data_IF_676795474710
#
_entry.id   IF_676795474710
#
_cell.length_a   1.000
_cell.length_b   1.000
_cell.length_c   1.000
_cell.angle_alpha   90.00
_cell.angle_beta   90.00
_cell.angle_gamma   90.00
#
_symmetry.space_group_name_H-M   'P 1'
#
loop_
_entity.id
_entity.type
_entity.pdbx_description
1 polymer ?
#
# COMPACT_ATOMS: atom_id res chain seq x y z
N UNK A 1 -17.55 -5.95 -4.89
CA UNK A 1 -16.91 -5.77 -3.64
C UNK A 1 -18.15 -5.45 -2.50
N UNK A 2 -19.02 -5.25 -2.95
CA UNK A 2 -19.92 -5.64 -1.34
C UNK A 2 -20.26 -6.43 -0.93
N UNK A 3 -20.42 -7.50 -1.73
CA UNK A 3 -21.18 -9.05 -1.31
C UNK A 3 -19.71 -10.06 -0.10
N UNK A 4 -18.45 -9.54 -0.66
CA UNK A 4 -17.26 -10.19 0.68
C UNK A 4 -17.30 -9.81 1.84
N UNK A 5 -17.81 -8.08 1.90
CA UNK A 5 -17.85 -6.94 3.15
C UNK A 5 -19.26 -7.63 3.30
N UNK A 6 -19.64 -8.25 3.40
CA UNK A 6 -21.19 -8.56 3.64
C UNK A 6 -21.23 -10.04 4.53
N UNK A 7 -20.36 -10.59 4.19
CA UNK A 7 -20.47 -11.98 4.26
C UNK A 7 -19.37 -12.17 5.57
N UNK A 8 -17.80 -11.30 5.38
CA UNK A 8 -16.82 -11.46 6.46
C UNK A 8 -17.57 -11.11 8.00
N UNK A 9 -18.26 -9.45 7.58
CA UNK A 9 -18.90 -8.98 8.51
C UNK A 9 -20.10 -9.41 9.48
N UNK A 10 -21.13 -10.39 8.48
CA UNK A 10 -22.39 -10.70 8.69
C UNK A 10 -21.73 -11.83 9.91
N UNK A 11 -21.48 -12.56 9.56
CA UNK A 11 -20.98 -13.84 10.46
C UNK A 11 -20.06 -13.56 11.57
N UNK A 12 -18.90 -12.45 11.58
CA UNK A 12 -19.13 -12.17 12.83
C UNK A 12 -20.27 -10.76 13.80
N UNK A 13 -20.54 -10.03 12.81
CA UNK A 13 -21.61 -9.27 13.61
C UNK A 13 -22.89 -10.13 14.17
N UNK A 14 -23.09 -10.96 14.07
CA UNK A 14 -23.97 -11.77 14.34
C UNK A 14 -24.02 -12.20 15.58
N UNK A 15 -22.85 -12.80 16.11
CA UNK A 15 -22.16 -13.24 17.31
C UNK A 15 -22.01 -12.58 18.16
N UNK A 16 -21.43 -11.39 17.93
CA UNK A 16 -21.53 -10.56 18.83
C UNK A 16 -22.32 -9.45 19.33
N UNK A 17 -23.41 -9.54 18.30
CA UNK A 17 -24.89 -8.40 18.20
C UNK A 17 -25.83 -9.62 19.30
N UNK A 18 -25.16 -10.85 19.57
CA UNK A 18 -25.68 -11.76 20.43
C UNK A 18 -24.76 -11.99 22.39
N UNK A 19 -23.72 -11.75 21.84
CA UNK A 19 -22.89 -11.56 22.94
C UNK A 19 -23.65 -10.38 24.11
N UNK A 20 -23.36 -9.20 23.47
CA UNK A 20 -23.70 -7.93 24.02
C UNK A 20 -25.00 -7.02 23.84
N UNK A 21 -25.97 -7.89 23.11
CA UNK A 21 -27.36 -7.24 23.26
C UNK A 21 -27.79 -6.80 24.62
N UNK A 22 -28.48 -5.46 24.58
CA UNK A 22 -29.08 -5.36 25.76
C UNK A 22 -28.11 -4.72 26.70
N UNK A 23 -26.94 -4.11 26.59
CA UNK A 23 -26.46 -3.43 26.95
C UNK A 23 -26.62 -2.47 28.13
N UNK A 24 -28.05 -1.83 28.11
CA UNK A 24 -28.70 -0.99 28.78
C UNK A 24 -29.52 -1.32 30.38
N UNK A 25 -29.55 -3.13 30.50
CA UNK A 25 -30.49 -3.64 31.42
C UNK A 25 -29.26 -4.33 32.33
N UNK A 26 -27.90 -5.07 32.04
CA UNK A 26 -27.24 -5.86 32.99
C UNK A 26 -26.50 -5.04 33.52
N UNK A 27 -26.28 -5.76 35.23
CA UNK A 27 -25.80 -5.54 35.97
C UNK A 27 -24.15 -5.55 35.89
N UNK A 28 -23.50 -4.14 36.16
CA UNK A 28 -21.74 -4.30 35.94
C UNK A 28 -20.73 -4.90 37.18
N UNK A 29 -20.62 -5.90 37.19
CA UNK A 29 -19.76 -6.30 38.37
C UNK A 29 -18.12 -5.93 38.28
N UNK A 30 -17.22 -5.35 39.29
CA UNK A 30 -16.15 -5.37 39.06
C UNK A 30 -15.46 -6.47 39.91
N UNK A 31 -14.61 -7.41 38.96
CA UNK A 31 -13.70 -8.81 39.69
C UNK A 31 -12.22 -7.68 39.21
N UNK A 32 -11.44 -8.29 40.23
CA UNK A 32 -10.22 -7.72 40.31
C UNK A 32 -9.08 -8.50 39.63
N UNK A 33 -9.67 -9.61 38.67
CA UNK A 33 -9.08 -10.86 38.12
C UNK A 33 -9.71 -11.56 37.31
N UNK A 34 -9.89 -12.07 36.45
CA UNK A 34 -10.64 -13.05 35.87
C UNK A 34 -9.50 -14.15 34.63
N UNK A 35 -9.75 -15.30 35.57
CA UNK A 35 -9.04 -16.47 34.52
C UNK A 35 -10.28 -16.92 34.01
N UNK A 36 -9.84 -17.87 32.81
CA UNK A 36 -10.75 -18.31 31.97
C UNK A 36 -9.99 -19.86 31.39
N UNK A 37 -10.18 -20.94 31.09
CA UNK A 37 -9.91 -22.32 30.70
C UNK A 37 -10.35 -22.35 29.34
N UNK A 38 -11.44 -22.12 28.57
CA UNK A 38 -11.98 -22.26 27.42
C UNK A 38 -12.69 -21.42 27.31
N UNK A 39 -13.83 -20.63 27.63
CA UNK A 39 -14.08 -18.91 27.67
C UNK A 39 -15.07 -18.84 29.27
N UNK A 40 -15.54 -17.70 29.48
CA UNK A 40 -15.79 -17.07 30.82
C UNK A 40 -17.51 -17.67 31.03
N UNK A 41 -17.67 -18.72 30.51
CA UNK A 41 -19.16 -19.52 30.10
C UNK A 41 -20.20 -18.95 31.82
N UNK A 42 -18.88 -19.32 33.05
CA UNK A 42 -19.77 -19.21 34.05
C UNK A 42 -20.42 -17.37 34.36
N UNK A 43 -20.09 -16.52 33.45
CA UNK A 43 -20.67 -15.11 33.69
C UNK A 43 -21.61 -15.18 32.65
N UNK A 44 -21.20 -15.33 31.52
CA UNK A 44 -22.46 -15.46 30.86
C UNK A 44 -23.75 -16.24 31.34
N UNK A 45 -23.95 -17.33 31.83
CA UNK A 45 -25.01 -17.68 32.63
C UNK A 45 -25.71 -16.39 33.76
N UNK A 46 -24.69 -15.64 34.30
CA UNK A 46 -25.36 -14.57 35.08
C UNK A 46 -25.81 -13.48 34.66
N UNK A 47 -25.62 -13.32 33.19
CA UNK A 47 -25.83 -11.94 32.63
C UNK A 47 -25.08 -10.26 32.88
N UNK A 48 -24.28 -11.24 34.01
CA UNK A 48 -23.57 -9.30 34.54
C UNK A 48 -22.12 -9.37 33.25
N UNK A 49 -22.24 -7.94 33.13
CA UNK A 49 -20.80 -7.86 32.71
C UNK A 49 -19.85 -7.14 33.61
N UNK A 50 -18.49 -8.16 32.98
CA UNK A 50 -17.74 -8.41 34.21
C UNK A 50 -16.99 -6.64 33.85
N UNK A 51 -16.19 -6.15 34.58
CA UNK A 51 -15.24 -4.79 34.30
C UNK A 51 -14.19 -5.48 35.06
N UNK A 52 -12.98 -5.72 34.66
CA UNK A 52 -12.02 -6.24 35.44
C UNK A 52 -10.34 -5.53 34.82
N UNK A 53 -9.22 -4.70 35.77
CA UNK A 53 -8.22 -4.52 35.29
C UNK A 53 -7.82 -5.59 34.31
N UNK A 54 -7.44 -7.15 34.67
CA UNK A 54 -7.06 -8.35 34.34
C UNK A 54 -7.74 -9.13 33.98
N UNK A 55 -7.52 -9.69 32.67
CA UNK A 55 -8.07 -11.24 32.32
C UNK A 55 -7.03 -12.48 31.25
N UNK A 56 -7.30 -13.49 31.80
CA UNK A 56 -5.91 -14.42 31.73
C UNK A 56 -6.62 -15.69 30.82
N UNK A 57 -7.02 -15.88 29.93
CA UNK A 57 -7.52 -17.28 29.41
C UNK A 57 -6.64 -18.26 29.05
N UNK A 58 -6.90 -19.47 29.33
CA UNK A 58 -5.98 -20.39 28.66
C UNK A 58 -6.10 -20.81 26.79
N UNK A 59 -7.02 -20.80 26.48
CA UNK A 59 -7.70 -21.13 25.37
C UNK A 59 -8.16 -19.47 24.67
N UNK A 60 -9.07 -18.97 25.66
CA UNK A 60 -10.24 -17.86 25.72
C UNK A 60 -10.49 -17.06 26.50
N UNK A 61 -10.48 -16.19 26.30
CA UNK A 61 -11.47 -14.85 27.14
C UNK A 61 -12.66 -13.93 26.90
N UNK A 62 -13.53 -14.34 27.52
CA UNK A 62 -14.54 -13.46 27.24
C UNK A 62 -14.93 -12.28 28.01
N UNK A 63 -14.65 -11.09 27.94
CA UNK A 63 -15.04 -9.90 29.40
C UNK A 63 -15.84 -8.82 28.44
N UNK A 64 -16.66 -8.20 29.53
CA UNK A 64 -17.52 -7.05 28.95
C UNK A 64 -16.31 -5.87 28.69
N UNK A 65 -15.31 -5.27 30.11
CA UNK A 65 -14.20 -4.18 30.19
C UNK A 65 -13.07 -4.49 30.74
N UNK A 66 -12.04 -4.10 30.05
CA UNK A 66 -10.53 -4.63 30.39
C UNK A 66 -10.27 -2.75 30.36
N UNK A 67 -9.25 -2.79 31.79
CA UNK A 67 -8.84 -1.78 31.76
C UNK A 67 -7.21 -1.84 31.88
N UNK A 68 -6.67 -3.08 31.65
CA UNK A 68 -5.32 -2.84 31.96
C UNK A 68 -4.66 -3.87 31.08
N UNK A 69 -5.32 -5.51 31.14
CA UNK A 69 -4.53 -6.32 30.20
C UNK A 69 -5.63 -7.88 30.02
N UNK A 70 -5.93 -7.56 28.93
CA UNK A 70 -6.40 -9.32 28.33
C UNK A 70 -5.33 -9.77 27.90
N UNK A 71 -5.01 -11.10 27.99
CA UNK A 71 -3.97 -12.50 27.43
C UNK A 71 -4.44 -13.47 27.33
N UNK A 72 -4.59 -14.21 25.91
CA UNK A 72 -5.20 -15.65 25.89
C UNK A 72 -4.31 -16.58 24.85
N UNK A 73 -4.73 -17.48 24.53
CA UNK A 73 -3.75 -18.39 23.53
C UNK A 73 -4.63 -18.52 22.42
N UNK A 74 -5.83 -18.36 21.82
CA UNK A 74 -6.43 -18.63 21.22
C UNK A 74 -7.28 -17.49 20.83
N UNK A 75 -7.91 -16.73 21.67
CA UNK A 75 -8.87 -15.82 21.72
C UNK A 75 -9.34 -14.95 22.47
N UNK A 76 -9.43 -13.39 22.18
CA UNK A 76 -10.19 -12.86 23.42
C UNK A 76 -11.28 -12.16 22.64
N UNK A 77 -12.48 -11.66 23.76
CA UNK A 77 -13.56 -11.13 22.78
C UNK A 77 -13.78 -10.18 24.44
N UNK A 78 -14.12 -9.08 24.07
CA UNK A 78 -14.26 -7.92 24.92
C UNK A 78 -15.33 -6.85 24.42
N UNK A 79 -16.19 -6.49 25.15
CA UNK A 79 -16.80 -4.88 24.54
C UNK A 79 -15.90 -3.80 24.41
N UNK A 80 -15.33 -3.22 25.64
CA UNK A 80 -14.32 -2.35 25.96
C UNK A 80 -12.89 -3.19 26.31
N UNK A 81 -12.17 -1.90 25.99
CA UNK A 81 -10.65 -2.05 26.42
C UNK A 81 -10.27 -1.06 26.23
N UNK A 82 -9.54 -0.74 27.40
CA UNK A 82 -8.73 0.60 27.87
C UNK A 82 -7.01 -0.37 28.21
N UNK A 83 -5.89 -0.48 27.03
CA UNK A 83 -4.72 -1.15 27.66
C UNK A 83 -4.16 -2.38 26.69
N UNK A 84 -3.94 -3.13 27.12
CA UNK A 84 -3.11 -4.24 26.25
C UNK A 84 -4.30 -5.37 26.24
N UNK A 85 -4.37 -6.05 25.00
CA UNK A 85 -5.04 -6.92 24.94
C UNK A 85 -3.93 -8.17 23.77
N UNK A 86 -3.36 -9.41 24.35
CA UNK A 86 -3.24 -10.36 23.15
C UNK A 86 -3.61 -11.69 23.35
N UNK A 87 -3.64 -12.04 21.85
CA UNK A 87 -3.96 -13.41 21.60
C UNK A 87 -3.35 -13.80 20.51
N UNK A 88 -2.78 -15.49 20.28
CA UNK A 88 -2.35 -16.05 19.55
C UNK A 88 -3.38 -16.04 18.24
N UNK A 89 -4.51 -16.00 17.89
CA UNK A 89 -5.09 -16.22 16.76
C UNK A 89 -6.11 -14.73 16.71
N UNK A 90 -7.39 -14.29 17.57
CA UNK A 90 -7.81 -13.05 17.57
C UNK A 90 -8.37 -12.42 18.58
N UNK A 91 -8.14 -11.29 18.19
CA UNK A 91 -8.82 -10.49 18.98
C UNK A 91 -9.99 -9.84 18.60
N UNK A 92 -11.13 -10.19 19.53
CA UNK A 92 -12.21 -9.38 19.13
C UNK A 92 -12.58 -7.94 20.22
N UNK A 93 -12.94 -6.61 19.68
CA UNK A 93 -13.53 -5.71 20.21
C UNK A 93 -14.90 -5.55 19.83
N UNK A 94 -16.31 -4.95 20.45
CA UNK A 94 -17.13 -4.56 19.93
C UNK A 94 -17.38 -3.17 19.86
N UNK A 95 -16.91 -2.21 20.73
CA UNK A 95 -17.20 -1.15 20.47
C UNK A 95 -15.71 -0.61 20.40
N UNK A 96 -15.38 0.81 21.63
CA UNK A 96 -13.97 1.42 21.52
C UNK A 96 -12.81 0.56 21.90
N UNK A 97 -11.48 1.21 21.52
CA UNK A 97 -10.48 0.02 21.97
C UNK A 97 -9.42 1.37 22.21
N UNK A 98 -8.34 1.58 23.55
CA UNK A 98 -7.63 2.53 23.93
C UNK A 98 -6.18 1.73 24.37
N UNK A 99 -5.49 1.38 23.74
CA UNK A 99 -4.07 1.08 23.92
C UNK A 99 -3.20 0.15 23.05
N UNK A 100 -3.16 -0.93 22.89
CA UNK A 100 -2.27 -1.70 22.06
C UNK A 100 -2.93 -2.97 22.14
N UNK A 101 -3.02 -3.47 20.77
CA UNK A 101 -4.14 -4.95 20.40
C UNK A 101 -2.95 -5.72 19.72
N UNK A 102 -2.60 -7.17 20.14
CA UNK A 102 -1.73 -7.91 19.04
C UNK A 102 -2.24 -9.51 18.97
N UNK A 103 -2.76 -9.32 17.65
CA UNK A 103 -2.84 -11.32 17.59
C UNK A 103 -2.19 -11.98 16.26
N UNK A 104 -1.53 -13.38 16.72
CA UNK A 104 -1.17 -13.88 15.85
C UNK A 104 -1.97 -13.75 14.13
N UNK A 105 -3.34 -13.67 13.39
CA UNK A 105 -3.58 -14.14 12.65
C UNK A 105 -5.08 -12.63 12.33
N UNK A 106 -5.76 -12.14 13.86
CA UNK A 106 -6.97 -11.13 13.17
C UNK A 106 -7.20 -10.05 14.29
N UNK A 107 -6.93 -8.69 14.51
CA UNK A 107 -7.72 -7.90 15.20
C UNK A 107 -9.35 -7.14 14.84
N UNK A 108 -10.21 -7.35 15.29
CA UNK A 108 -11.18 -6.56 14.72
C UNK A 108 -12.12 -6.00 15.68
N UNK A 109 -12.22 -4.73 15.64
CA UNK A 109 -12.63 -3.50 16.84
C UNK A 109 -14.37 -2.76 15.88
N UNK A 110 -15.31 -3.19 16.54
CA UNK A 110 -16.50 -2.88 16.32
C UNK A 110 -16.32 -1.21 16.45
N UNK A 111 -16.10 -0.43 16.79
CA UNK A 111 -16.08 1.03 17.28
C UNK A 111 -14.79 1.63 17.01
N UNK A 112 -14.20 2.93 17.82
CA UNK A 112 -13.39 3.45 17.36
C UNK A 112 -11.84 2.75 17.86
N UNK A 113 -10.68 2.96 17.28
CA UNK A 113 -9.40 2.63 17.73
C UNK A 113 -8.18 3.45 18.13
N UNK A 114 -7.64 4.07 18.94
CA UNK A 114 -6.68 4.55 19.37
C UNK A 114 -5.38 3.82 19.92
N UNK A 115 -4.06 3.93 19.49
CA UNK A 115 -3.00 2.93 19.85
C UNK A 115 -2.15 2.56 18.99
N UNK A 116 -1.95 1.29 18.97
CA UNK A 116 -1.21 0.69 18.16
C UNK A 116 -2.04 -1.05 17.94
N UNK A 117 -2.40 -1.37 16.71
CA UNK A 117 -2.37 -2.67 16.21
C UNK A 117 -1.43 -3.47 15.64
N UNK A 118 -1.32 -4.40 15.82
CA UNK A 118 -0.51 -5.53 15.41
C UNK A 118 -1.26 -6.51 14.99
N UNK A 119 -1.04 -7.63 13.68
CA UNK A 119 -1.95 -8.71 13.59
C UNK A 119 -0.50 -9.70 12.56
N UNK A 120 -1.30 -10.60 12.53
CA UNK A 120 0.11 -11.81 11.26
C UNK A 120 -1.12 -11.31 10.07
N UNK A 121 -2.39 -11.47 10.09
CA UNK A 121 -3.32 -11.29 8.45
C UNK A 121 -4.01 -9.80 8.62
N UNK A 122 -4.68 -9.51 9.30
CA UNK A 122 -5.78 -8.60 9.50
C UNK A 122 -6.00 -8.09 10.54
N UNK A 123 -6.26 -6.95 10.25
CA UNK A 123 -6.60 -5.46 11.00
C UNK A 123 -8.01 -5.16 10.63
N UNK A 124 -9.36 -4.86 11.32
CA UNK A 124 -10.26 -3.98 10.74
C UNK A 124 -11.08 -3.19 12.25
N UNK A 125 -11.00 -1.76 11.51
CA UNK A 125 -11.89 -1.43 12.38
C UNK A 125 -12.95 -0.69 12.09
N UNK A 126 -14.13 -0.75 12.55
CA UNK A 126 -15.51 -0.55 11.88
C UNK A 126 -15.39 1.23 11.71
N UNK A 127 -15.26 1.78 13.08
CA UNK A 127 -15.01 3.08 13.11
C UNK A 127 -13.45 3.70 13.03
N UNK A 128 -13.39 4.68 12.83
CA UNK A 128 -12.20 5.95 13.25
C UNK A 128 -11.12 4.83 13.52
N UNK A 129 -9.55 5.33 13.34
CA UNK A 129 -8.46 4.90 14.14
C UNK A 129 -7.30 6.33 13.96
N UNK A 130 -6.32 6.19 15.71
CA UNK A 130 -5.61 7.23 15.60
C UNK A 130 -4.30 6.30 16.07
N UNK A 131 -3.12 6.22 15.38
CA UNK A 131 -2.31 6.18 16.07
C UNK A 131 -1.66 4.97 14.64
N UNK A 132 -1.14 3.30 14.79
CA UNK A 132 -0.21 2.27 14.16
C UNK A 132 -1.13 2.04 13.66
N UNK A 133 -1.34 1.19 12.29
CA UNK A 133 -2.40 0.03 12.43
C UNK A 133 -0.89 -1.44 11.47
N UNK A 134 -1.02 -2.20 11.91
CA UNK A 134 0.29 -3.02 11.17
C UNK A 134 -0.22 -4.27 10.85
N UNK A 135 -0.18 -4.75 9.61
CA UNK A 135 -0.49 -6.37 9.24
C UNK A 135 -0.05 -6.99 7.99
N UNK A 136 0.85 -8.36 8.09
CA UNK A 136 1.08 -8.74 7.58
C UNK A 136 0.67 -8.73 5.65
N UNK A 137 -1.03 -8.68 5.86
CA UNK A 137 -1.64 -8.61 4.59
C UNK A 137 -2.77 -7.69 4.62
N UNK A 138 -3.39 -7.06 5.02
CA UNK A 138 -4.40 -5.91 4.94
C UNK A 138 -4.81 -5.28 6.55
N UNK A 139 -4.98 -4.00 6.23
CA UNK A 139 -5.42 -2.92 7.23
C UNK A 139 -7.13 -2.47 6.48
N UNK A 140 -8.02 -1.96 7.34
CA UNK A 140 -9.39 -1.15 7.50
C UNK A 140 -10.00 -0.61 8.12
N UNK A 141 -10.11 0.72 7.91
CA UNK A 141 -10.27 1.55 8.90
C UNK A 141 -11.78 1.97 8.36
N UNK A 142 -12.73 2.42 8.96
CA UNK A 142 -14.57 2.23 7.81
C UNK A 142 -15.03 3.56 8.69
N UNK A 143 -14.42 4.56 9.94
CA UNK A 143 -15.32 5.74 10.07
C UNK A 143 -14.75 6.88 9.06
N UNK A 144 -14.98 7.82 9.36
CA UNK A 144 -14.79 9.27 8.74
C UNK A 144 -13.37 9.78 8.58
N UNK A 145 -12.70 10.19 9.66
CA UNK A 145 -11.58 10.60 9.74
C UNK A 145 -10.67 9.86 10.55
N UNK A 146 -9.54 9.46 9.98
CA UNK A 146 -8.25 8.64 10.83
C UNK A 146 -7.50 9.58 10.86
N UNK A 147 -6.08 9.65 12.04
CA UNK A 147 -4.80 10.01 11.91
C UNK A 147 -3.90 8.71 11.93
N UNK A 148 -2.56 8.40 11.69
CA UNK A 148 -1.57 7.96 11.65
C UNK A 148 -1.46 6.99 10.47
N UNK A 149 -0.50 5.71 10.68
CA UNK A 149 -0.41 4.94 9.79
C UNK A 149 -0.99 3.81 9.61
N UNK A 150 -1.42 3.46 8.53
CA UNK A 150 -1.43 2.01 7.98
C UNK A 150 -0.30 1.23 7.16
N UNK A 151 -0.05 0.39 7.33
CA UNK A 151 1.04 -0.37 6.85
C UNK A 151 0.63 -1.83 7.16
N UNK A 152 0.78 -2.27 5.33
CA UNK A 152 0.61 -4.07 5.16
C UNK A 152 1.11 -4.16 4.22
N UNK A 153 1.35 -4.99 3.85
CA UNK A 153 2.23 -5.59 2.44
C UNK A 153 1.18 -5.39 1.53
N UNK A 154 0.20 -5.89 1.42
CA UNK A 154 -0.55 -6.13 0.14
C UNK A 154 -1.75 -4.63 -0.31
N UNK A 155 -2.10 -4.61 0.87
CA UNK A 155 -3.57 -3.92 1.11
C UNK A 155 -3.70 -2.83 1.93
N UNK A 156 -3.50 -1.71 1.72
CA UNK A 156 -4.45 -0.60 3.41
C UNK A 156 -5.80 -0.19 2.52
N UNK A 157 -6.87 -0.02 3.30
CA UNK A 157 -7.89 0.70 3.05
C UNK A 157 -8.64 1.85 4.27
N UNK A 158 -8.57 2.64 3.74
CA UNK A 158 -9.10 4.14 4.52
C UNK A 158 -10.83 4.26 3.92
N UNK A 159 -11.89 4.32 4.48
CA UNK A 159 -13.21 4.97 3.86
C UNK A 159 -12.77 6.28 4.63
N UNK A 160 -12.84 7.41 3.78
CA UNK A 160 -12.98 9.06 4.60
C UNK A 160 -11.35 9.04 4.58
N UNK A 161 -10.71 10.32 5.15
CA UNK A 161 -9.76 10.92 5.35
C UNK A 161 -8.71 10.09 6.05
N UNK A 162 -7.50 10.13 5.80
CA UNK A 162 -6.18 9.87 6.20
C UNK A 162 -5.40 11.18 6.94
N UNK A 163 -5.15 11.38 7.67
CA UNK A 163 -4.16 11.99 8.16
C UNK A 163 -2.72 11.37 8.78
N UNK A 164 -1.79 10.85 7.47
CA UNK A 164 -0.97 10.04 7.82
C UNK A 164 -0.78 9.19 6.52
N UNK A 165 -0.12 8.38 6.62
CA UNK A 165 0.47 7.71 6.00
C UNK A 165 -0.03 6.10 5.53
N UNK A 166 -0.19 5.96 4.19
CA UNK A 166 -0.79 4.43 4.08
C UNK A 166 0.94 3.55 3.13
N UNK A 167 1.33 2.45 3.82
CA UNK A 167 2.56 1.90 3.02
C UNK A 167 1.74 0.46 2.38
N UNK A 168 2.07 0.08 1.18
CA UNK A 168 1.42 -1.14 1.02
C UNK A 168 2.09 -1.42 -0.56
N UNK A 169 1.77 -2.48 -1.34
CA UNK A 169 1.35 -2.61 -2.66
C UNK A 169 0.09 -1.65 -2.70
N UNK A 170 -1.00 -1.71 -2.21
CA UNK A 170 -1.91 -0.76 -2.96
C UNK A 170 -2.48 -0.33 -1.69
N UNK A 171 -2.94 0.85 -1.73
CA UNK A 171 -3.38 1.97 -0.74
C UNK A 171 -4.79 2.36 -1.58
N UNK A 172 -5.68 2.32 -0.94
CA UNK A 172 -6.94 3.06 -0.97
C UNK A 172 -7.67 3.82 0.34
N UNK A 173 -7.77 5.25 -0.28
CA UNK A 173 -8.58 6.03 0.41
C UNK A 173 -9.98 6.91 -0.41
N UNK A 174 -11.04 6.83 0.54
CA UNK A 174 -12.51 7.53 -0.63
C UNK A 174 -12.20 8.94 -0.58
N UNK A 175 -11.80 9.30 0.63
CA UNK A 175 -11.19 10.46 1.18
C UNK A 175 -10.30 11.33 0.87
N UNK A 176 -9.31 12.63 1.42
CA UNK A 176 -8.48 13.00 1.48
C UNK A 176 -7.08 12.28 2.09
N UNK A 177 -6.16 11.53 1.76
CA UNK A 177 -5.07 11.13 2.09
C UNK A 177 -3.75 11.98 2.25
N UNK A 178 -2.56 12.07 2.73
CA UNK A 178 -1.75 12.77 2.73
C UNK A 178 -0.27 11.97 2.07
N UNK A 179 -0.18 10.48 2.57
CA UNK A 179 0.81 9.99 1.64
C UNK A 179 0.49 8.57 1.60
N UNK A 180 0.98 8.04 0.64
CA UNK A 180 0.44 6.61 0.07
C UNK A 180 1.96 6.41 -0.75
N UNK A 181 2.31 5.30 -0.31
CA UNK A 181 3.50 4.67 -0.75
C UNK A 181 3.29 3.27 -1.28
N UNK A 182 3.16 2.75 -2.06
CA UNK A 182 2.57 1.49 -3.34
C UNK A 182 2.89 1.73 -4.56
N UNK A 183 2.51 0.24 -5.16
CA UNK A 183 2.43 0.38 -6.35
C UNK A 183 0.95 1.15 -7.27
N UNK A 184 0.17 0.58 -5.99
CA UNK A 184 -1.51 1.11 -6.78
C UNK A 184 -1.68 1.98 -5.44
N UNK A 185 -2.02 3.49 -5.34
CA UNK A 185 -2.35 4.23 -4.54
C UNK A 185 -3.47 5.37 -5.25
N UNK A 186 -4.98 4.80 -4.69
CA UNK A 186 -5.86 5.34 -5.31
C UNK A 186 -6.63 6.77 -3.53
N UNK A 187 -6.42 7.80 -3.86
CA UNK A 187 -7.15 8.84 -3.00
C UNK A 187 -7.79 9.18 -3.98
N UNK A 188 -8.93 10.53 -3.33
CA UNK A 188 -9.63 11.67 -3.78
C UNK A 188 -8.26 12.79 -4.55
N UNK A 189 -8.96 13.12 -5.56
CA UNK A 189 -7.86 14.30 -6.15
C UNK A 189 -6.42 13.32 -6.47
N UNK A 190 -6.08 12.19 -6.32
CA UNK A 190 -5.33 11.41 -6.91
C UNK A 190 -5.01 11.12 -8.27
N UNK A 191 -3.80 11.01 -9.19
CA UNK A 191 -3.68 10.25 -10.52
C UNK A 191 -3.23 8.98 -10.54
N UNK A 192 -3.98 8.78 -11.29
CA UNK A 192 -4.03 7.04 -12.10
C UNK A 192 -4.08 7.49 -13.64
N UNK A 193 -3.04 6.98 -13.62
CA UNK A 193 -2.37 7.70 -15.55
C UNK A 193 -1.74 6.17 -16.13
N UNK A 194 -1.91 6.16 -17.38
CA UNK A 194 -1.62 5.21 -18.57
C UNK A 194 -0.98 6.07 -19.64
N UNK A 195 0.31 6.08 -20.07
CA UNK A 195 1.15 6.98 -20.82
C UNK A 195 2.13 6.06 -21.81
N UNK A 196 2.15 6.80 -22.88
CA UNK A 196 2.46 5.70 -23.85
C UNK A 196 3.58 7.21 -24.86
N UNK A 197 5.34 7.15 -24.85
CA UNK A 197 6.06 7.84 -25.68
C UNK A 197 7.13 7.02 -26.92
N UNK A 198 7.44 7.60 -27.16
CA UNK A 198 8.36 7.61 -28.52
C UNK A 198 9.58 8.07 -27.78
N UNK A 199 10.72 7.31 -27.96
CA UNK A 199 11.63 7.74 -27.32
C UNK A 199 13.16 8.62 -28.26
N UNK A 200 13.99 9.03 -28.12
CA UNK A 200 14.83 9.63 -29.67
C UNK A 200 16.01 8.27 -29.76
N UNK A 201 15.42 6.76 -28.39
CA UNK A 201 16.66 5.85 -29.15
C UNK A 201 15.47 4.79 -29.85
N UNK A 202 14.78 5.45 -30.62
CA UNK A 202 13.74 4.55 -31.50
C UNK A 202 12.87 3.42 -30.16
N UNK A 203 12.61 3.81 -29.49
CA UNK A 203 12.38 3.27 -28.46
C UNK A 203 10.39 3.39 -28.13
N UNK A 204 9.20 2.30 -27.84
CA UNK A 204 8.77 2.86 -27.31
C UNK A 204 8.52 3.01 -25.96
N UNK A 205 8.01 4.25 -24.74
CA UNK A 205 7.83 3.60 -23.00
C UNK A 205 6.05 3.22 -23.26
N UNK A 206 6.22 2.48 -21.94
CA UNK A 206 4.70 2.40 -21.42
C UNK A 206 5.08 2.89 -20.01
N UNK A 207 4.21 3.65 -19.29
CA UNK A 207 4.01 3.98 -18.20
C UNK A 207 2.68 3.81 -17.55
N UNK A 208 2.47 3.55 -16.20
CA UNK A 208 1.43 3.40 -15.62
C UNK A 208 1.85 4.42 -13.97
N UNK A 209 1.30 5.52 -13.80
CA UNK A 209 1.07 6.43 -12.46
C UNK A 209 0.58 6.14 -11.88
N UNK A 210 0.57 6.19 -9.97
CA UNK A 210 -0.53 6.23 -9.34
C UNK A 210 0.03 6.63 -7.85
N UNK A 211 -0.62 8.07 -7.49
CA UNK A 211 -0.46 8.62 -5.92
C UNK A 211 -1.34 9.80 -6.30
N UNK A 212 -0.45 11.09 -5.94
CA UNK A 212 -0.68 12.34 -5.90
C UNK A 212 -0.42 13.19 -6.63
N UNK A 213 -0.28 14.27 -7.09
CA UNK A 213 0.42 15.16 -7.88
C UNK A 213 1.70 15.15 -7.19
N UNK A 214 2.26 15.95 -6.00
CA UNK A 214 3.27 15.97 -5.22
C UNK A 214 4.32 14.53 -4.45
N UNK A 215 3.29 13.77 -4.81
CA UNK A 215 3.96 11.79 -4.74
C UNK A 215 3.22 10.80 -5.64
N UNK A 216 3.63 10.61 -6.52
CA UNK A 216 4.02 9.34 -7.28
C UNK A 216 4.07 8.51 -6.99
N UNK A 217 3.99 7.02 -7.47
CA UNK A 217 5.35 6.43 -8.36
C UNK A 217 4.68 5.94 -9.61
N UNK A 218 5.32 6.01 -10.48
CA UNK A 218 5.42 5.50 -11.70
C UNK A 218 5.97 3.63 -11.84
N UNK A 219 5.73 3.05 -13.04
CA UNK A 219 6.39 1.55 -12.95
C UNK A 219 5.84 1.58 -14.74
N UNK A 220 6.83 1.55 -15.38
CA UNK A 220 6.67 1.24 -16.95
C UNK A 220 7.59 0.24 -17.30
N UNK A 221 7.36 0.21 -18.73
CA UNK A 221 8.43 -0.99 -19.80
C UNK A 221 8.69 0.09 -20.74
N UNK A 222 9.93 -0.28 -21.47
CA UNK A 222 10.19 -0.21 -22.64
C UNK A 222 10.76 -1.14 -23.35
N UNK A 223 10.55 -1.20 -24.75
CA UNK A 223 10.28 -2.20 -26.18
C UNK A 223 11.24 -1.15 -27.23
N UNK A 224 11.78 -1.81 -27.96
CA UNK A 224 12.23 -1.67 -29.23
C UNK A 224 11.26 -1.09 -29.93
N UNK A 225 11.10 -0.09 -30.86
CA UNK A 225 10.15 -0.06 -31.81
C UNK A 225 10.23 -1.23 -33.06
N UNK A 226 8.36 -1.75 -32.74
CA UNK A 226 8.09 -2.95 -33.74
C UNK A 226 8.27 -2.91 -35.34
N UNK A 227 8.44 -1.55 -35.83
CA UNK A 227 8.07 -0.68 -37.06
C UNK A 227 9.49 -0.87 -37.89
N UNK A 228 10.32 -1.01 -36.64
CA UNK A 228 12.07 -1.21 -37.72
C UNK A 228 12.33 -2.20 -38.65
N UNK A 229 11.52 -3.44 -38.40
CA UNK A 229 12.33 -4.53 -38.97
C UNK A 229 11.34 -5.46 -39.83
N UNK A 230 9.99 -4.58 -40.19
CA UNK A 230 8.85 -5.17 -40.83
C UNK A 230 7.91 -6.26 -40.58
N UNK A 231 8.58 -7.03 -39.83
CA UNK A 231 7.52 -7.76 -39.03
C UNK A 231 7.70 -7.90 -37.26
N UNK A 232 6.53 -7.99 -36.98
CA UNK A 232 5.88 -8.10 -35.58
C UNK A 232 6.45 -8.96 -34.36
N UNK A 233 6.78 -10.06 -35.55
CA UNK A 233 6.75 -11.31 -34.49
C UNK A 233 8.06 -11.94 -34.49
N UNK A 234 8.94 -11.11 -34.78
CA UNK A 234 10.36 -11.94 -34.44
C UNK A 234 10.42 -11.85 -33.27
N UNK A 235 11.34 -13.32 -33.15
CA UNK A 235 11.74 -13.39 -31.49
C UNK A 235 12.25 -12.41 -30.81
N UNK A 236 13.38 -11.92 -31.29
CA UNK A 236 14.36 -10.40 -31.24
C UNK A 236 13.16 -9.37 -30.87
N UNK A 237 11.95 -9.41 -30.63
CA UNK A 237 11.42 -8.31 -29.94
C UNK A 237 11.25 -8.52 -28.03
N UNK A 238 11.52 -9.72 -28.52
CA UNK A 238 11.39 -10.04 -26.52
C UNK A 238 12.61 -9.95 -26.26
N UNK A 239 13.46 -9.65 -26.64
CA UNK A 239 15.22 -10.07 -25.90
C UNK A 239 15.73 -8.87 -25.49
N UNK A 240 15.22 -7.40 -26.29
CA UNK A 240 15.49 -6.37 -25.73
C UNK A 240 14.40 -5.49 -24.83
N UNK A 241 14.52 -5.47 -23.56
CA UNK A 241 12.85 -5.11 -22.76
C UNK A 241 13.89 -4.18 -21.73
N UNK A 242 13.40 -2.82 -21.21
CA UNK A 242 14.07 -2.43 -20.23
C UNK A 242 12.48 -2.23 -19.25
N UNK A 243 12.64 -2.39 -18.21
CA UNK A 243 11.14 -1.76 -17.44
C UNK A 243 12.17 -0.62 -16.53
N UNK A 244 11.31 0.30 -15.54
CA UNK A 244 11.43 1.12 -14.66
C UNK A 244 10.44 1.19 -13.47
N UNK A 245 10.97 1.56 -12.48
CA UNK A 245 10.23 1.66 -11.40
C UNK A 245 10.63 3.20 -10.46
N UNK A 246 10.17 3.48 -9.88
CA UNK A 246 10.56 4.86 -9.10
C UNK A 246 9.27 5.86 -8.76
N UNK A 247 9.81 7.11 -8.66
CA UNK A 247 8.64 7.89 -7.74
C UNK A 247 8.72 9.55 -8.11
N UNK A 248 7.49 10.04 -8.19
CA UNK A 248 7.93 11.57 -8.34
C UNK A 248 7.36 12.44 -8.49
N UNK A 249 6.92 13.98 -8.86
CA UNK A 249 6.45 14.76 -7.97
C UNK A 249 5.64 16.01 -9.55
N UNK A 250 4.50 16.65 -9.79
CA UNK A 250 4.04 16.88 -10.41
C UNK A 250 3.90 18.61 -9.90
N UNK A 251 4.21 19.36 -11.01
CA UNK A 251 3.77 20.98 -10.32
C UNK A 251 2.98 21.30 -11.73
N UNK A 252 1.56 21.82 -11.02
CA UNK A 252 0.60 21.46 -12.32
C UNK A 252 0.61 23.19 -11.95
N UNK A 253 0.01 24.18 -13.14
CA UNK A 253 -0.32 25.43 -13.81
C UNK A 253 -1.20 25.60 -15.17
N UNK A 254 -2.42 25.64 -14.32
CA UNK A 254 -3.35 25.37 -15.48
C UNK A 254 -3.64 24.38 -16.07
N UNK A 255 -3.58 24.74 -17.77
CA UNK A 255 -3.45 23.43 -18.44
C UNK A 255 -1.68 22.76 -18.72
N UNK A 256 -0.93 23.96 -18.08
CA UNK A 256 0.58 23.43 -18.31
C UNK A 256 1.14 22.36 -16.92
N UNK A 257 1.96 21.24 -16.96
CA UNK A 257 2.64 20.89 -15.92
C UNK A 257 4.17 20.67 -15.92
N UNK A 258 4.40 20.11 -14.65
CA UNK A 258 6.14 19.83 -15.38
C UNK A 258 6.60 18.53 -14.43
N UNK A 259 6.74 17.61 -14.37
CA UNK A 259 7.03 16.45 -13.87
C UNK A 259 8.48 16.32 -13.58
N UNK A 260 8.87 15.61 -12.16
CA UNK A 260 10.17 14.74 -11.83
C UNK A 260 10.22 14.35 -11.31
N UNK A 261 10.94 12.87 -12.06
CA UNK A 261 10.58 11.79 -11.55
C UNK A 261 12.53 11.34 -11.42
N UNK A 262 12.37 10.37 -10.24
CA UNK A 262 13.60 9.43 -10.03
C UNK A 262 13.49 7.74 -10.09
N UNK A 263 13.64 7.57 -11.21
CA UNK A 263 13.65 6.19 -11.72
C UNK A 263 14.95 5.20 -11.40
N UNK A 264 14.68 4.22 -11.27
CA UNK A 264 15.37 2.47 -11.20
C UNK A 264 14.99 1.60 -12.18
N UNK A 265 15.92 1.71 -13.54
CA UNK A 265 15.80 1.37 -14.50
C UNK A 265 16.24 -0.27 -14.53
N UNK A 266 16.06 -1.03 -15.05
CA UNK A 266 16.26 -2.52 -15.22
C UNK A 266 16.36 -2.57 -16.76
N UNK A 267 17.53 -2.92 -17.63
CA UNK A 267 17.86 -3.58 -19.03
C UNK A 267 17.58 -5.19 -19.08
N UNK A 268 17.25 -5.64 -20.03
CA UNK A 268 17.06 -7.36 -20.16
C UNK A 268 17.54 -7.23 -21.56
N UNK A 269 18.81 -8.10 -21.89
CA UNK A 269 19.41 -8.51 -23.01
C UNK A 269 20.08 -9.78 -23.33
N UNK A 270 20.45 -10.12 -24.67
CA UNK A 270 20.96 -11.26 -24.59
C UNK A 270 22.61 -11.21 -24.98
N UNK A 271 23.34 -11.58 -24.00
CA UNK A 271 25.23 -11.77 -24.19
C UNK A 271 25.26 -11.99 -25.69
N UNK A 272 26.87 -12.31 -26.10
CA UNK A 272 27.37 -12.88 -27.07
C UNK A 272 27.12 -14.21 -27.31
N UNK A 273 26.58 -14.90 -26.35
CA UNK A 273 26.49 -15.84 -26.04
C UNK A 273 25.16 -17.29 -25.75
N UNK A 274 24.52 -15.80 -26.66
CA UNK A 274 22.86 -16.16 -25.96
C UNK A 274 22.21 -16.43 -24.79
N UNK A 275 23.09 -15.62 -23.83
CA UNK A 275 22.84 -16.02 -22.16
C UNK A 275 21.83 -14.68 -22.07
N UNK A 276 21.29 -14.76 -21.30
CA UNK A 276 20.03 -13.78 -20.55
C UNK A 276 20.73 -13.18 -19.30
N UNK A 277 20.92 -11.84 -19.66
CA UNK A 277 21.64 -10.75 -18.49
C UNK A 277 20.96 -9.64 -18.50
N UNK A 278 20.89 -9.25 -17.48
CA UNK A 278 19.90 -7.60 -16.86
C UNK A 278 21.09 -7.17 -16.28
N UNK A 279 21.39 -5.80 -16.04
CA UNK A 279 21.83 -4.39 -15.78
C UNK A 279 20.87 -3.35 -15.35
N UNK A 280 21.44 -3.00 -14.22
CA UNK A 280 20.36 -1.70 -13.17
C UNK A 280 21.00 -0.40 -13.50
N UNK A 281 20.30 0.14 -13.37
CA UNK A 281 20.49 1.83 -13.37
C UNK A 281 19.79 3.03 -13.07
N UNK A 282 20.24 3.93 -12.33
CA UNK A 282 19.47 4.72 -11.69
C UNK A 282 19.05 6.22 -12.68
N UNK A 283 18.41 6.73 -13.09
CA UNK A 283 17.82 7.62 -13.88
C UNK A 283 17.07 8.90 -13.01
N UNK A 284 17.02 10.16 -13.73
CA UNK A 284 16.81 11.53 -13.38
C UNK A 284 15.74 11.56 -14.32
N UNK A 285 14.75 12.15 -14.71
CA UNK A 285 13.60 12.36 -15.63
C UNK A 285 12.92 13.45 -14.98
N UNK A 286 12.93 14.46 -16.05
CA UNK A 286 11.97 15.84 -15.75
C UNK A 286 11.02 15.91 -17.43
N UNK A 287 9.86 16.02 -17.24
CA UNK A 287 8.63 16.24 -18.36
C UNK A 287 8.17 16.84 -18.21
N UNK A 288 7.81 17.90 -19.22
CA UNK A 288 6.86 18.84 -19.28
C UNK A 288 5.97 18.65 -20.45
N UNK A 289 4.49 18.85 -19.98
CA UNK A 289 3.16 18.61 -20.43
C UNK A 289 2.29 19.65 -20.16
N UNK A 290 1.21 19.04 -21.59
CA UNK A 290 0.18 20.18 -21.70
C UNK A 290 -0.90 19.60 -21.75
N UNK A 291 -2.18 19.76 -20.73
CA UNK A 291 -3.57 19.16 -20.69
C UNK A 291 -4.74 19.81 -21.40
N UNK A 292 -4.63 20.09 -22.79
CA UNK A 292 -5.77 20.87 -23.82
C UNK A 292 -7.10 20.51 -23.22
N UNK A 293 -7.51 18.71 -23.36
CA UNK A 293 -8.48 18.42 -22.32
C UNK A 293 -8.58 17.79 -21.26
N UNK A 294 -9.54 17.59 -20.60
CA UNK A 294 -9.66 16.78 -19.52
C UNK A 294 -9.14 15.89 -19.89
N UNK A 295 -8.20 14.82 -19.05
CA UNK A 295 -7.71 13.60 -19.26
C UNK A 295 -6.91 13.44 -20.18
N UNK A 296 -6.16 14.13 -20.63
CA UNK A 296 -5.42 14.09 -22.46
C UNK A 296 -4.33 15.13 -21.63
N UNK A 297 -3.14 14.24 -21.69
CA UNK A 297 -1.71 15.03 -21.55
C UNK A 297 -0.88 14.93 -22.64
N UNK A 298 -0.60 15.74 -23.29
CA UNK A 298 0.70 15.44 -24.05
C UNK A 298 2.03 15.99 -23.62
N UNK A 299 3.62 15.08 -23.53
CA UNK A 299 4.31 16.07 -22.98
C UNK A 299 5.43 15.91 -23.67
N UNK A 300 6.30 16.65 -23.79
CA UNK A 300 8.01 16.28 -23.95
C UNK A 300 8.92 15.93 -23.06
N UNK A 301 9.69 14.85 -22.64
CA UNK A 301 10.94 14.42 -21.20
C UNK A 301 11.94 14.44 -22.03
N UNK A 302 12.60 14.54 -21.02
CA UNK A 302 14.46 14.13 -20.93
C UNK A 302 14.66 13.37 -19.79
N UNK A 303 14.87 12.39 -20.14
CA UNK A 303 16.04 11.23 -19.53
C UNK A 303 17.18 11.25 -18.87
N UNK A 304 17.82 11.19 -17.89
CA UNK A 304 19.53 11.13 -17.56
C UNK A 304 19.80 9.70 -16.75
N UNK A 305 19.99 9.21 -17.69
CA UNK A 305 20.26 7.69 -17.00
C UNK A 305 21.94 7.76 -16.56
N UNK A 306 22.21 7.40 -15.11
CA UNK A 306 23.53 7.27 -14.46
C UNK A 306 24.37 5.90 -13.82
N UNK A 307 25.32 5.82 -15.05
CA UNK A 307 26.17 4.17 -14.31
C UNK A 307 27.32 4.61 -14.49
N UNK A 308 27.91 3.86 -13.45
CA UNK A 308 29.69 4.07 -13.12
C UNK A 308 30.34 2.55 -13.39
N UNK A 309 31.32 2.84 -14.74
CA UNK A 309 32.46 1.78 -14.98
C UNK A 309 32.72 0.78 -13.74
N UNK A 310 33.27 1.03 -12.64
CA UNK A 310 33.46 0.28 -11.01
C UNK A 310 32.87 -0.64 -10.69
N UNK A 311 31.41 -0.52 -11.02
CA UNK A 311 30.38 -1.73 -10.62
C UNK A 311 29.65 -2.47 -11.62
N UNK A 312 30.51 -2.09 -12.70
CA UNK A 312 29.83 -3.11 -13.63
C UNK A 312 30.97 -3.94 -14.00
N UNK A 313 31.53 -5.32 -13.97
CA UNK A 313 32.42 -5.72 -14.19
C UNK A 313 31.71 -6.84 -15.87
N UNK A 314 30.99 -6.41 -16.16
CA UNK A 314 30.79 -6.91 -17.50
C UNK A 314 29.60 -5.79 -18.60
N UNK A 315 29.78 -5.41 -19.41
CA UNK A 315 29.31 -4.97 -20.36
C UNK A 315 27.93 -3.98 -20.06
N UNK A 316 28.40 -2.59 -20.06
CA UNK A 316 27.90 -1.51 -19.91
C UNK A 316 26.27 -1.67 -20.91
N UNK A 317 25.02 -1.25 -19.63
CA UNK A 317 23.80 -1.89 -20.12
C UNK A 317 23.42 -1.31 -21.38
N UNK A 318 23.86 0.17 -21.73
CA UNK A 318 23.91 -0.01 -22.79
C UNK A 318 25.60 0.12 -24.09
N UNK A 319 26.03 -0.58 -23.94
CA UNK A 319 27.49 -1.33 -24.59
C UNK A 319 26.67 -1.35 -25.76
N UNK A 320 25.32 -2.31 -25.93
CA UNK A 320 24.64 -2.96 -26.93
C UNK A 320 23.75 -1.98 -27.98
N UNK A 321 23.50 -0.38 -27.23
CA UNK A 321 22.67 0.07 -27.85
C UNK A 321 23.20 1.65 -28.44
N UNK A 322 24.06 1.21 -30.18
CA UNK A 322 24.45 1.43 -30.63
C UNK A 322 23.96 3.32 -31.16
N UNK A 323 23.04 3.49 -30.60
CA UNK A 323 22.19 5.21 -31.07
C UNK A 323 22.01 6.33 -30.05
N UNK A 324 22.92 5.37 -28.94
CA UNK A 324 22.47 6.48 -27.25
C UNK A 324 23.63 7.75 -27.69
N UNK A 325 23.03 8.67 -27.13
CA UNK A 325 23.83 10.26 -26.81
C UNK A 325 24.14 9.87 -25.72
N UNK A 326 25.39 9.61 -25.13
CA UNK A 326 26.09 9.97 -24.22
C UNK A 326 27.20 10.35 -23.88
N UNK A 327 27.29 10.87 -22.44
CA UNK A 327 28.68 11.95 -21.72
C UNK A 327 29.21 10.97 -20.93
N UNK A 328 30.65 11.02 -20.91
CA UNK A 328 31.63 9.79 -20.49
C UNK A 328 32.76 11.27 -19.45
N UNK A 329 32.64 10.95 -18.51
CA UNK A 329 33.62 11.54 -17.48
C UNK A 329 34.83 11.01 -16.97
N UNK A 330 36.03 11.38 -16.34
CA UNK A 330 37.22 10.62 -16.12
C UNK A 330 37.15 9.90 -15.33
N UNK A 331 36.07 10.26 -14.44
CA UNK A 331 35.78 8.89 -13.60
C UNK A 331 35.11 7.80 -13.46
N UNK A 332 34.85 7.46 -14.72
CA UNK A 332 34.20 6.18 -14.91
C UNK A 332 32.88 6.44 -15.09
N UNK A 333 32.36 7.75 -14.65
CA UNK A 333 30.65 8.11 -14.78
C UNK A 333 30.07 8.23 -16.19
N UNK A 334 29.03 7.01 -16.53
CA UNK A 334 28.42 7.90 -17.61
C UNK A 334 27.20 8.45 -17.61
N UNK A 335 27.15 9.18 -18.61
CA UNK A 335 25.50 10.24 -18.48
C UNK A 335 25.11 9.28 -20.25
N UNK A 336 23.79 8.32 -20.10
CA UNK A 336 22.48 8.23 -20.64
C UNK A 336 21.83 9.54 -21.15
N UNK A 337 21.76 9.98 -22.03
CA UNK A 337 20.69 11.21 -22.59
C UNK A 337 19.50 10.45 -23.17
N UNK A 338 18.10 10.94 -23.30
CA UNK A 338 17.16 10.21 -23.86
C UNK A 338 16.13 11.59 -23.39
N UNK A 339 15.66 11.94 -25.16
CA UNK A 339 14.14 12.65 -24.77
C UNK A 339 13.08 11.87 -25.69
N UNK A 340 11.89 12.16 -25.09
CA UNK A 340 10.64 11.44 -25.73
C UNK A 340 9.76 12.12 -25.89
N UNK A 341 8.90 12.12 -26.21
CA UNK A 341 7.49 12.65 -26.95
C UNK A 341 6.39 11.67 -26.91
N UNK A 342 5.19 12.08 -26.25
CA UNK A 342 3.78 11.20 -25.73
C UNK A 342 2.84 11.74 -25.32
N UNK A 343 1.94 10.77 -25.11
CA UNK A 343 0.76 10.96 -24.17
C UNK A 343 0.62 10.52 -23.03
N UNK A 344 -0.62 11.21 -21.63
CA UNK A 344 -0.57 10.28 -20.53
C UNK A 344 -2.38 10.59 -20.44
N UNK A 345 -2.91 9.15 -20.11
CA UNK A 345 -4.80 9.39 -20.28
C UNK A 345 -5.05 9.13 -18.94
N UNK A 346 -5.27 9.97 -17.71
CA UNK A 346 -5.70 9.84 -16.57
C UNK A 346 -7.01 9.47 -16.59
N UNK A 347 -7.45 7.85 -15.85
CA UNK A 347 -7.92 7.00 -15.47
C UNK A 347 -9.28 7.74 -14.40
N UNK A 348 -8.50 8.70 -13.72
CA UNK A 348 -9.51 8.84 -12.48
C UNK A 348 -10.12 10.25 -12.54
N UNK A 349 -11.05 10.61 -11.85
CA UNK A 349 -12.10 11.45 -11.77
C UNK A 349 -11.81 12.09 -10.45
#
# INVERSE_FOLDING_TARGET
MNKIKKIFLVVLSVVSCSLFANENQREKINAPFVFSFVSNEFYLFSQKDVVTPFAVGMLGSTVYQVNALQASSLYNVTHEVNGVQLSGILNWNTSEFDGVQGAGIFNVNGGDFDGSQLAGILNVNAGAFSGFQGAGIMNYAGGQDSNGVQAASILNIKKGNLKGAQIGLINICSGECNFQLGLINISKNGIIELGASYTSNDNIRYTFTSGKEYFYTVVGFMTDNPFRNGNMFKKEFFYNFENFTGVGTRLSFGIFNVGVEALYNNVFFLDSDNRFRSAGYISGRVAAGVTPVKHFNIFAGYTAGFEHSAYCNSDLAFEHKASNLKTRFNNGLVIHHEVDVGIKVCLNN
#
